data_IF_200114697439
#
_entry.id   IF_200114697439
#
_cell.length_a   1.000
_cell.length_b   1.000
_cell.length_c   1.000
_cell.angle_alpha   90.00
_cell.angle_beta   90.00
_cell.angle_gamma   90.00
#
_symmetry.space_group_name_H-M   'P 1'
#
loop_
_entity.id
_entity.type
_entity.pdbx_description
1 polymer ?
#
# COMPACT_ATOMS: atom_id res chain seq x y z
N UNK A 1 12.41 -9.29 5.09
CA UNK A 1 12.54 -8.72 6.82
C UNK A 1 11.98 -7.06 6.57
N UNK A 2 11.99 -6.76 8.09
CA UNK A 2 11.42 -5.20 8.16
C UNK A 2 12.93 -4.67 8.54
N UNK A 3 12.48 -3.16 7.92
CA UNK A 3 13.62 -2.01 8.45
C UNK A 3 13.80 -2.14 10.03
N UNK A 4 14.81 -2.73 10.73
CA UNK A 4 15.33 -2.59 11.87
C UNK A 4 15.86 -1.10 12.57
N UNK A 5 15.89 -0.15 11.85
CA UNK A 5 16.40 1.23 11.62
C UNK A 5 14.46 1.86 11.99
N UNK A 6 13.67 1.65 10.79
CA UNK A 6 12.12 2.56 10.63
C UNK A 6 11.14 1.84 10.58
N UNK A 7 10.82 0.60 11.29
CA UNK A 7 10.11 -0.29 10.96
C UNK A 7 9.51 -0.91 10.21
N UNK A 8 7.91 -0.77 9.63
CA UNK A 8 6.85 -1.04 8.54
C UNK A 8 6.23 0.24 8.47
N UNK A 9 5.76 1.41 7.77
CA UNK A 9 4.92 2.20 7.68
C UNK A 9 4.05 1.62 6.48
N UNK A 10 2.40 1.51 6.90
CA UNK A 10 1.14 1.17 6.02
C UNK A 10 0.97 2.65 5.66
N UNK A 11 0.26 2.60 4.83
CA UNK A 11 -0.71 3.41 4.55
C UNK A 11 -2.18 2.51 3.50
N UNK A 12 -2.89 2.61 4.34
CA UNK A 12 -4.26 1.73 3.49
C UNK A 12 -4.46 2.43 2.59
N UNK A 13 -4.55 4.04 2.54
CA UNK A 13 -4.29 4.67 1.58
C UNK A 13 -3.40 5.60 1.12
N UNK A 14 -3.18 6.35 0.21
CA UNK A 14 -2.20 7.08 0.18
C UNK A 14 -2.70 8.70 1.22
N UNK A 15 -3.75 8.92 1.25
CA UNK A 15 -4.80 10.04 1.33
C UNK A 15 -5.22 9.57 3.41
N UNK A 16 -5.08 8.79 4.05
CA UNK A 16 -5.25 8.74 5.26
C UNK A 16 -4.03 8.69 5.84
N UNK A 17 -3.88 8.99 7.42
CA UNK A 17 -2.99 9.03 8.50
C UNK A 17 -2.10 7.43 8.09
N UNK A 18 -0.90 7.23 8.19
CA UNK A 18 0.18 5.70 8.26
C UNK A 18 -0.04 4.87 9.62
N UNK A 19 -0.22 3.51 9.61
CA UNK A 19 -0.18 2.85 10.63
C UNK A 19 1.10 2.65 10.07
N UNK A 20 2.06 3.02 11.84
CA UNK A 20 3.17 2.64 11.58
C UNK A 20 3.39 1.31 12.57
N UNK A 21 4.32 0.19 12.41
CA UNK A 21 4.80 -0.79 13.05
C UNK A 21 6.29 -1.04 13.57
N UNK A 22 6.64 -0.33 14.82
CA UNK A 22 7.82 -0.49 14.74
C UNK A 22 8.62 -2.15 15.76
N UNK A 23 7.70 -2.73 16.22
CA UNK A 23 8.28 -3.92 17.09
C UNK A 23 8.11 -5.19 15.62
N UNK A 24 9.41 -5.91 15.68
CA UNK A 24 9.74 -6.81 15.15
C UNK A 24 8.15 -7.97 15.80
N UNK A 25 7.66 -8.33 16.85
CA UNK A 25 7.15 -8.99 17.41
C UNK A 25 5.80 -8.66 17.52
N UNK A 26 5.24 -7.34 16.92
CA UNK A 26 4.08 -6.74 16.13
C UNK A 26 4.06 -7.68 14.70
N UNK A 27 5.21 -7.34 13.90
CA UNK A 27 5.15 -7.74 12.53
C UNK A 27 5.00 -9.18 12.42
N UNK A 28 5.49 -10.03 13.24
CA UNK A 28 5.41 -11.42 13.36
C UNK A 28 3.93 -11.99 13.16
N UNK A 29 3.14 -11.33 14.05
CA UNK A 29 1.84 -12.03 14.51
C UNK A 29 0.64 -11.15 14.04
N UNK A 30 1.58 -9.81 12.79
CA UNK A 30 0.50 -8.86 12.64
C UNK A 30 -0.95 -9.69 11.34
N UNK A 31 -0.90 -10.56 10.72
CA UNK A 31 -1.06 -11.56 10.09
C UNK A 31 -2.59 -12.49 10.86
N UNK A 32 -2.24 -12.81 12.35
CA UNK A 32 -2.88 -13.51 13.04
C UNK A 32 -3.21 -12.81 14.33
N UNK A 33 -2.97 -11.14 14.19
CA UNK A 33 -3.76 -10.66 15.17
C UNK A 33 -5.23 -10.04 15.18
N UNK A 34 -5.50 -10.02 15.97
CA UNK A 34 -6.99 -8.98 16.22
C UNK A 34 -6.78 -8.03 16.70
N UNK A 35 -5.61 -7.09 16.48
CA UNK A 35 -5.66 -6.05 17.53
C UNK A 35 -6.19 -5.08 15.82
N UNK A 36 -7.04 -3.99 16.36
CA UNK A 36 -7.44 -2.70 15.63
C UNK A 36 -6.85 -1.89 15.56
N UNK A 37 -6.68 -1.34 14.42
CA UNK A 37 -6.01 -0.30 14.26
C UNK A 37 -6.83 0.76 13.35
N UNK A 38 -6.66 1.81 13.41
CA UNK A 38 -7.22 3.14 12.76
C UNK A 38 -6.80 3.29 11.24
N UNK A 39 -7.32 2.92 10.28
CA UNK A 39 -6.55 3.03 8.89
C UNK A 39 -7.43 4.28 8.40
N UNK A 40 -7.87 5.08 9.10
CA UNK A 40 -8.62 6.44 8.68
C UNK A 40 -9.78 6.28 7.76
N UNK A 41 -10.47 7.02 7.03
CA UNK A 41 -11.60 6.97 6.13
C UNK A 41 -12.04 6.56 5.11
N UNK A 42 -12.75 5.46 4.90
CA UNK A 42 -13.22 5.12 3.36
C UNK A 42 -13.55 6.20 2.54
N UNK A 43 -13.05 6.24 1.73
CA UNK A 43 -13.32 7.34 0.04
C UNK A 43 -14.63 6.88 -0.51
N UNK A 44 -15.40 7.81 -0.60
CA UNK A 44 -16.82 7.82 -0.93
C UNK A 44 -17.70 8.07 -0.27
N UNK A 45 -17.65 7.56 1.13
CA UNK A 45 -18.74 7.60 1.96
C UNK A 45 -18.27 8.00 3.43
N UNK A 46 -16.96 8.58 3.23
CA UNK A 46 -16.22 9.28 4.45
C UNK A 46 -16.63 8.45 6.01
N UNK A 47 -17.31 7.42 6.07
CA UNK A 47 -16.86 6.52 7.28
C UNK A 47 -15.94 5.96 7.86
N UNK A 48 -15.73 5.81 8.89
CA UNK A 48 -14.15 5.86 9.99
C UNK A 48 -13.61 3.96 9.15
N UNK A 49 -12.70 3.65 9.25
CA UNK A 49 -11.95 2.24 8.53
C UNK A 49 -11.46 1.88 9.89
N UNK A 50 -11.59 1.03 10.68
CA UNK A 50 -11.00 0.01 11.48
C UNK A 50 -11.16 -1.15 11.37
N UNK A 51 -10.16 -1.74 12.45
CA UNK A 51 -9.86 -3.06 12.00
C UNK A 51 -8.55 -4.06 12.08
N UNK A 52 -8.65 -4.83 12.12
CA UNK A 52 -7.17 -5.73 12.21
C UNK A 52 -6.19 -5.56 10.94
N UNK A 53 -5.30 -5.35 10.65
CA UNK A 53 -4.81 -5.90 9.18
C UNK A 53 -5.42 -6.91 8.30
N UNK A 54 -5.73 -8.03 8.58
CA UNK A 54 -6.15 -9.14 8.35
C UNK A 54 -7.65 -9.15 7.87
N UNK A 55 -8.23 -8.11 8.64
CA UNK A 55 -9.69 -7.43 7.85
C UNK A 55 -9.80 -6.60 6.84
N UNK A 56 -8.60 -5.56 6.95
CA UNK A 56 -8.75 -4.22 5.92
C UNK A 56 -7.32 -3.83 4.88
N UNK A 57 -6.15 -4.95 5.22
CA UNK A 57 -5.53 -4.50 4.32
C UNK A 57 -5.03 -5.71 3.67
N UNK A 58 -5.01 -7.00 4.23
CA UNK A 58 -4.98 -8.38 3.52
C UNK A 58 -5.60 -8.71 2.57
N UNK A 59 -6.62 -8.69 2.31
CA UNK A 59 -7.72 -9.24 1.27
C UNK A 59 -7.37 -8.09 0.00
N UNK A 60 -6.98 -6.65 -0.12
CA UNK A 60 -6.62 -5.58 -0.77
C UNK A 60 -5.26 -6.49 -1.45
N UNK A 61 -4.45 -6.71 -0.64
CA UNK A 61 -3.16 -7.29 -1.23
C UNK A 61 -3.05 -8.23 -1.41
N UNK A 62 -4.22 -9.17 -1.39
CA UNK A 62 -4.10 -10.62 -2.37
C UNK A 62 -4.63 -10.18 -3.46
N UNK A 63 -5.55 -9.25 -3.68
CA UNK A 63 -6.22 -9.30 -4.64
C UNK A 63 -5.67 -8.74 -5.66
N UNK A 64 -3.96 -7.89 -5.63
CA UNK A 64 -3.29 -7.52 -6.64
C UNK A 64 -2.38 -8.23 -7.19
N UNK A 65 -1.99 -9.16 -5.78
CA UNK A 65 -0.79 -10.33 -5.83
C UNK A 65 -1.74 -11.70 -6.72
N UNK A 66 -2.83 -12.16 -6.69
CA UNK A 66 -3.10 -13.11 -6.75
C UNK A 66 -3.80 -13.30 -8.82
N UNK A 67 -4.04 -11.73 -9.06
CA UNK A 67 -4.34 -11.43 -10.40
C UNK A 67 -3.38 -10.86 -11.35
N UNK A 68 -3.36 -11.13 -12.37
CA UNK A 68 -2.47 -10.33 -13.69
C UNK A 68 -1.92 -9.26 -13.39
N UNK A 69 -0.91 -8.61 -12.98
CA UNK A 69 0.07 -7.26 -12.59
C UNK A 69 0.45 -6.85 -13.17
N UNK A 70 1.37 -5.65 -13.06
CA UNK A 70 2.63 -5.16 -13.71
C UNK A 70 3.20 -4.66 -12.90
N UNK A 71 4.83 -4.71 -13.49
CA UNK A 71 5.81 -4.77 -12.19
C UNK A 71 6.63 -3.14 -12.54
N UNK A 72 6.55 -2.27 -11.97
CA UNK A 72 7.42 -1.00 -12.37
C UNK A 72 8.85 -1.01 -10.90
N UNK A 73 9.90 -0.63 -11.08
CA UNK A 73 11.20 -0.48 -10.35
C UNK A 73 11.24 1.00 -10.16
N UNK A 74 11.26 1.79 -9.29
CA UNK A 74 11.42 3.19 -9.29
C UNK A 74 10.52 4.01 -10.19
N UNK A 75 9.44 3.66 -10.92
CA UNK A 75 8.68 3.91 -11.71
C UNK A 75 7.03 3.79 -10.98
N UNK A 76 5.80 4.54 -11.25
CA UNK A 76 4.53 4.77 -11.25
C UNK A 76 4.30 4.60 -12.47
N UNK A 77 3.03 3.71 -12.88
CA UNK A 77 2.26 3.43 -14.02
C UNK A 77 0.81 4.86 -13.89
N UNK A 78 1.64 5.91 -14.54
CA UNK A 78 0.92 6.99 -14.41
C UNK A 78 -0.25 7.09 -15.92
N UNK A 79 -0.37 6.45 -16.54
CA UNK A 79 -0.87 5.55 -17.29
C UNK A 79 -2.51 5.57 -17.13
N UNK A 80 -2.53 5.23 -15.52
CA UNK A 80 -3.91 5.02 -14.77
C UNK A 80 -4.54 6.00 -14.94
N UNK A 81 -4.88 6.62 -16.37
CA UNK A 81 -6.30 7.66 -16.63
C UNK A 81 -6.97 7.23 -17.37
N UNK A 82 -8.38 5.97 -16.55
CA UNK A 82 -8.87 6.04 -16.60
C UNK A 82 -9.79 7.37 -15.74
N UNK A 83 -10.63 7.94 -16.43
CA UNK A 83 -11.65 8.98 -15.80
C UNK A 83 -10.92 10.09 -15.07
N UNK A 84 -9.96 10.53 -15.73
CA UNK A 84 -9.13 11.98 -15.03
C UNK A 84 -8.67 11.76 -13.26
N UNK A 85 -8.41 10.31 -13.19
CA UNK A 85 -7.01 9.96 -12.10
C UNK A 85 -5.78 10.14 -12.00
N UNK A 86 -5.21 10.37 -13.13
CA UNK A 86 -3.84 11.03 -14.00
C UNK A 86 -3.30 12.13 -12.48
N UNK A 87 -2.58 11.29 -11.61
CA UNK A 87 -2.05 11.95 -10.48
C UNK A 87 -2.51 11.86 -9.19
N UNK A 88 -3.63 10.99 -8.93
CA UNK A 88 -3.59 10.06 -7.97
C UNK A 88 -2.13 9.35 -7.49
N UNK A 89 -1.89 8.51 -8.11
CA UNK A 89 -0.40 7.48 -7.93
C UNK A 89 0.82 8.32 -7.46
N UNK A 90 1.39 8.76 -6.72
CA UNK A 90 2.54 9.39 -6.43
C UNK A 90 3.53 8.75 -5.08
N UNK A 91 4.56 9.12 -4.84
CA UNK A 91 5.78 8.73 -4.10
C UNK A 91 5.89 9.81 -3.59
N UNK A 92 5.57 9.61 -2.37
CA UNK A 92 5.48 10.74 -1.25
C UNK A 92 7.61 11.35 -1.16
N UNK A 93 7.14 12.40 -1.22
CA UNK A 93 8.58 12.50 -0.57
C UNK A 93 9.45 12.81 0.18
N UNK A 94 8.85 12.39 1.26
CA UNK A 94 9.73 12.16 2.47
C UNK A 94 10.30 10.62 2.64
N UNK A 95 9.89 9.62 1.41
CA UNK A 95 10.85 8.69 0.94
C UNK A 95 11.38 8.76 -0.38
N UNK A 96 11.69 9.93 -0.87
CA UNK A 96 12.29 10.31 -2.23
C UNK A 96 14.10 9.30 -2.04
N UNK A 97 14.34 8.58 -0.84
CA UNK A 97 15.88 7.96 -0.40
C UNK A 97 15.76 6.72 -0.59
N UNK A 98 14.73 5.67 -0.79
CA UNK A 98 13.86 5.01 -0.49
C UNK A 98 13.45 4.23 -2.54
N UNK A 99 14.61 3.37 -2.74
CA UNK A 99 13.86 2.44 -3.73
C UNK A 99 12.44 1.65 -3.72
N UNK A 100 11.65 1.69 -4.44
CA UNK A 100 10.38 1.11 -4.38
C UNK A 100 9.65 0.04 -5.81
N UNK A 101 8.83 -0.57 -5.23
CA UNK A 101 8.22 -1.87 -6.56
C UNK A 101 6.59 -1.35 -6.53
N UNK A 102 6.18 -1.06 -7.81
CA UNK A 102 5.01 -0.37 -7.75
C UNK A 102 4.19 -2.02 -8.37
N UNK A 103 2.97 -2.53 -8.18
CA UNK A 103 2.37 -3.65 -8.46
C UNK A 103 1.08 -3.02 -9.29
N UNK A 104 0.91 -2.79 -10.00
CA UNK A 104 -0.49 -2.50 -10.57
C UNK A 104 -1.41 -3.46 -11.16
N UNK A 105 -2.94 -3.53 -11.02
CA UNK A 105 -3.93 -4.24 -11.50
C UNK A 105 -4.65 -3.37 -12.07
N UNK A 106 -4.74 -3.93 -13.26
CA UNK A 106 -5.82 -3.06 -13.92
C UNK A 106 -7.10 -3.38 -13.79
N UNK A 107 -8.10 -2.29 -13.97
CA UNK A 107 -9.34 -2.47 -13.98
C UNK A 107 -9.66 -3.11 -14.86
N UNK A 108 -10.90 -3.87 -14.51
CA UNK A 108 -11.30 -5.12 -14.76
C UNK A 108 -12.30 -4.64 -15.91
N UNK A 109 -12.32 -5.00 -16.95
CA UNK A 109 -13.47 -4.28 -18.11
C UNK A 109 -14.62 -4.04 -17.50
N UNK A 110 -15.58 -3.17 -17.81
CA UNK A 110 -16.48 -2.02 -17.06
C UNK A 110 -16.46 -1.62 -15.70
N UNK A 111 -15.53 -2.08 -15.30
CA UNK A 111 -15.16 -1.36 -13.89
C UNK A 111 -14.08 -0.54 -13.65
N UNK A 112 -14.16 0.11 -14.51
CA UNK A 112 -13.19 1.38 -15.18
C UNK A 112 -12.32 1.91 -13.82
N UNK A 113 -12.87 2.20 -12.55
CA UNK A 113 -12.72 2.99 -11.20
C UNK A 113 -11.82 1.71 -10.07
N UNK A 114 -11.89 0.10 -10.80
CA UNK A 114 -11.73 -0.78 -10.15
C UNK A 114 -10.32 -1.09 -10.29
N UNK A 115 -9.16 -0.11 -10.66
CA UNK A 115 -7.68 -0.29 -10.32
C UNK A 115 -7.20 -0.78 -8.57
N UNK A 116 -6.10 -0.84 -8.80
CA UNK A 116 -4.96 -1.02 -7.44
C UNK A 116 -3.56 -0.94 -7.67
N UNK A 117 -3.07 -0.29 -7.02
CA UNK A 117 -1.24 -0.35 -7.20
C UNK A 117 -1.34 0.04 -5.57
N UNK A 118 -0.72 -0.88 -5.80
CA UNK A 118 0.47 -1.69 -4.32
C UNK A 118 2.13 -0.87 -4.46
N UNK A 119 2.33 -0.12 -3.46
CA UNK A 119 4.01 0.17 -3.90
C UNK A 119 4.67 -0.17 -2.17
N UNK A 120 5.79 -1.05 -2.55
CA UNK A 120 6.38 -1.43 -1.78
C UNK A 120 8.04 -0.81 -2.01
N UNK A 121 8.30 0.07 -0.98
CA UNK A 121 9.39 0.75 -0.11
C UNK A 121 10.65 0.01 0.02
N UNK A 122 11.47 0.10 -0.43
CA UNK A 122 12.83 -0.86 -0.03
C UNK A 122 14.15 -0.09 0.66
N UNK A 123 14.15 0.13 1.63
CA UNK A 123 15.28 0.18 1.94
C UNK A 123 16.67 -0.65 2.28
N UNK A 124 17.86 -0.38 1.56
CA UNK A 124 18.85 -1.03 2.14
C UNK A 124 20.04 -0.75 2.89
N UNK A 125 20.06 -1.92 4.12
CA UNK A 125 20.92 -1.43 5.08
C UNK A 125 22.21 -2.60 4.96
N UNK A 126 23.43 -1.97 4.31
CA UNK A 126 24.68 -2.75 4.10
C UNK A 126 24.54 -4.00 3.16
N UNK A 127 23.66 -3.45 2.05
CA UNK A 127 23.22 -4.22 0.78
C UNK A 127 22.01 -5.11 1.13
N UNK A 128 21.51 -5.19 2.04
CA UNK A 128 20.25 -6.35 2.27
C UNK A 128 19.03 -5.22 2.03
N UNK A 129 18.58 -5.78 1.42
CA UNK A 129 16.94 -5.14 1.20
C UNK A 129 15.95 -5.30 2.92
N UNK A 130 15.29 -4.48 2.77
CA UNK A 130 14.32 -4.27 3.76
C UNK A 130 13.16 -3.45 3.37
N UNK A 131 12.06 -4.29 3.77
CA UNK A 131 10.63 -3.62 3.69
C UNK A 131 10.85 -2.51 4.71
N UNK A 132 10.37 -1.21 4.03
CA UNK A 132 9.84 -0.09 4.96
C UNK A 132 8.89 0.63 4.90
N UNK A 133 8.09 0.07 3.42
CA UNK A 133 6.90 1.07 3.37
C UNK A 133 5.97 0.21 2.66
N UNK A 134 4.83 0.10 3.00
CA UNK A 134 3.69 -0.37 2.00
C UNK A 134 2.78 0.56 1.63
N UNK A 135 2.25 1.36 0.27
CA UNK A 135 1.56 2.26 -0.15
C UNK A 135 0.84 2.00 -0.79
N UNK A 136 -0.80 1.94 -0.84
CA UNK A 136 -2.13 1.43 -1.85
C UNK A 136 -2.50 2.70 -2.15
N UNK A 137 -2.84 2.53 -3.76
CA UNK A 137 -3.70 3.38 -4.09
C UNK A 137 -4.89 2.37 -4.63
N UNK A 138 -6.06 3.08 -4.35
CA UNK A 138 -7.49 2.63 -5.09
C UNK A 138 -8.42 3.73 -4.99
N UNK A 139 -9.77 3.40 -5.61
CA UNK A 139 -10.35 4.17 -5.39
C UNK A 139 -11.78 3.29 -5.82
N UNK A 140 -12.21 3.78 -4.74
CA UNK A 140 -13.41 3.44 -3.93
C UNK A 140 -14.91 4.56 -3.80
N UNK A 141 -16.19 4.02 -4.42
CA UNK A 141 -17.32 5.13 -4.29
C UNK A 141 -18.01 4.32 -3.13
#
# INVERSE_FOLDING_TARGET
MVSPAHGLTLYHNVWNPPVRFDSPAVLERLYISTDSYDWGIQDGSGLPLSGSFKEQVYPKLQDVVSYPHTRHCNELEQNISVGGTSGLVFWPAEYSNLNFVALYRAAPASQELNWRTWVVGIEYVNGVPYLAVLLQFYWEI
#
